data_IF_352362108013
#
_entry.id   IF_352362108013
#
_cell.length_a   1.000
_cell.length_b   1.000
_cell.length_c   1.000
_cell.angle_alpha   90.00
_cell.angle_beta   90.00
_cell.angle_gamma   90.00
#
_symmetry.space_group_name_H-M   'P 1'
#
loop_
_entity.id
_entity.type
_entity.pdbx_description
1 polymer ?
#
# COMPACT_ATOMS: atom_id res chain seq x y z
N UNK A 1 46.36 15.68 -49.99
CA UNK A 1 44.66 15.56 -49.89
C UNK A 1 45.11 13.99 -49.31
N UNK A 2 44.52 13.39 -48.05
CA UNK A 2 44.01 12.61 -47.60
C UNK A 2 43.04 12.33 -48.01
N UNK A 3 42.31 11.26 -48.69
CA UNK A 3 41.64 10.61 -48.98
C UNK A 3 41.22 9.43 -48.06
N UNK A 4 40.75 10.49 -46.75
CA UNK A 4 40.04 8.87 -45.70
C UNK A 4 38.99 7.96 -46.04
N UNK A 5 39.88 7.01 -46.47
CA UNK A 5 38.79 5.80 -46.46
C UNK A 5 38.27 5.30 -45.34
N UNK A 6 37.19 5.46 -44.94
CA UNK A 6 36.82 4.97 -44.11
C UNK A 6 36.50 3.89 -44.31
N UNK A 7 37.17 2.74 -43.90
CA UNK A 7 36.84 0.74 -44.42
C UNK A 7 35.40 0.99 -43.69
N UNK A 8 34.81 -0.15 -44.92
CA UNK A 8 33.64 -0.34 -45.01
C UNK A 8 33.25 -0.68 -43.04
N UNK A 9 33.78 -2.23 -42.67
CA UNK A 9 33.44 -2.45 -41.34
C UNK A 9 33.24 -1.38 -40.28
N UNK A 10 33.83 -0.01 -40.62
CA UNK A 10 33.89 1.10 -39.59
C UNK A 10 33.04 1.73 -39.34
N UNK A 11 32.13 2.02 -41.50
CA UNK A 11 31.34 2.68 -41.17
C UNK A 11 30.04 1.64 -41.00
N UNK A 12 29.98 -0.17 -41.26
CA UNK A 12 29.06 -0.34 -40.67
C UNK A 12 28.42 -0.23 -38.94
N UNK A 13 29.87 -0.45 -38.47
CA UNK A 13 29.79 -0.62 -36.84
C UNK A 13 29.07 1.11 -36.16
N UNK A 14 29.69 2.20 -36.81
CA UNK A 14 28.73 3.75 -36.74
C UNK A 14 27.63 3.54 -37.25
N UNK A 15 27.18 2.37 -38.33
CA UNK A 15 25.51 2.99 -38.32
C UNK A 15 24.74 2.07 -37.53
N UNK A 16 25.38 0.89 -36.31
CA UNK A 16 24.99 0.02 -35.91
C UNK A 16 24.77 0.65 -34.37
N UNK A 17 26.04 1.99 -33.87
CA UNK A 17 25.91 2.49 -32.71
C UNK A 17 25.04 3.71 -33.14
N UNK A 18 24.95 4.36 -34.23
CA UNK A 18 24.18 5.39 -34.18
C UNK A 18 22.76 5.11 -34.11
N UNK A 19 22.19 3.92 -34.71
CA UNK A 19 20.61 3.60 -34.83
C UNK A 19 20.73 3.23 -33.00
N UNK A 20 21.43 2.92 -32.37
CA UNK A 20 21.29 2.13 -30.79
C UNK A 20 21.34 3.52 -30.10
N UNK A 21 21.51 4.92 -30.41
CA UNK A 21 21.36 6.24 -29.31
C UNK A 21 19.85 6.60 -29.96
N UNK A 22 19.68 6.49 -31.21
CA UNK A 22 19.05 6.90 -31.87
C UNK A 22 17.68 6.04 -31.04
N UNK A 23 17.64 4.94 -31.29
CA UNK A 23 16.87 3.89 -30.37
C UNK A 23 16.52 3.87 -29.00
N UNK A 24 17.92 4.69 -28.04
CA UNK A 24 17.64 5.07 -26.85
C UNK A 24 16.99 6.25 -26.30
N UNK A 25 17.57 6.85 -27.48
CA UNK A 25 17.20 8.48 -27.27
C UNK A 25 15.56 8.75 -27.30
N UNK A 26 15.68 8.15 -28.48
CA UNK A 26 13.99 8.61 -29.32
C UNK A 26 13.07 7.71 -29.13
N UNK A 27 13.33 6.58 -28.92
CA UNK A 27 12.54 5.14 -28.73
C UNK A 27 12.96 4.20 -27.31
N UNK A 28 13.61 4.82 -26.50
CA UNK A 28 14.15 4.73 -24.79
C UNK A 28 12.57 4.97 -24.55
N UNK A 29 11.57 3.85 -24.25
CA UNK A 29 10.29 3.97 -23.55
C UNK A 29 10.37 4.81 -22.37
N UNK A 30 9.33 5.06 -21.75
CA UNK A 30 9.21 6.22 -20.28
C UNK A 30 9.76 5.39 -19.56
N UNK A 31 10.74 5.20 -18.58
CA UNK A 31 11.78 5.29 -17.69
C UNK A 31 11.06 4.63 -16.68
N UNK A 32 11.08 3.26 -16.27
CA UNK A 32 9.82 2.28 -15.53
C UNK A 32 9.44 3.30 -14.74
N UNK A 33 8.48 3.61 -14.13
CA UNK A 33 7.72 4.49 -13.40
C UNK A 33 8.28 4.38 -11.67
N UNK A 34 8.98 5.61 -11.29
CA UNK A 34 9.47 5.70 -10.38
C UNK A 34 8.45 4.83 -9.57
N UNK A 35 8.42 3.33 -8.73
CA UNK A 35 7.19 3.40 -8.14
C UNK A 35 6.58 3.86 -7.49
N UNK A 36 5.11 4.29 -7.64
CA UNK A 36 4.77 5.31 -6.80
C UNK A 36 4.86 4.72 -5.53
N UNK A 37 5.32 5.22 -4.46
CA UNK A 37 5.82 4.90 -3.71
C UNK A 37 4.19 4.44 -3.18
N UNK A 38 4.34 3.18 -1.88
CA UNK A 38 2.67 2.96 -1.91
C UNK A 38 2.01 4.08 -0.78
N UNK A 39 1.09 4.31 -0.19
CA UNK A 39 0.97 5.27 0.75
C UNK A 39 0.89 4.74 1.88
N UNK A 40 1.25 2.58 1.96
CA UNK A 40 1.44 2.05 3.19
C UNK A 40 2.95 2.16 3.46
N UNK A 41 3.79 2.09 1.98
CA UNK A 41 5.26 2.27 2.53
C UNK A 41 5.71 3.79 3.10
N UNK A 42 5.18 4.57 2.35
CA UNK A 42 5.23 6.21 3.31
C UNK A 42 5.00 6.06 4.55
N UNK A 43 4.31 5.55 5.29
CA UNK A 43 3.47 5.14 6.38
C UNK A 43 4.34 4.52 7.34
N UNK A 44 5.11 3.28 6.77
CA UNK A 44 5.73 2.92 7.14
C UNK A 44 7.03 3.16 7.58
N UNK A 45 7.81 3.73 6.79
CA UNK A 45 9.05 4.77 6.29
C UNK A 45 8.83 6.08 7.40
N UNK A 46 8.14 6.50 7.84
CA UNK A 46 7.71 7.61 8.85
C UNK A 46 7.86 6.83 10.37
N UNK A 47 6.97 5.65 9.96
CA UNK A 47 7.08 4.93 11.66
C UNK A 47 8.33 4.47 12.09
N UNK A 48 9.28 4.09 11.13
CA UNK A 48 10.64 4.05 11.53
C UNK A 48 11.51 5.17 11.72
N UNK A 49 10.95 6.26 11.18
CA UNK A 49 11.79 7.44 10.88
C UNK A 49 11.85 8.16 12.77
N UNK A 50 10.41 7.74 13.25
CA UNK A 50 9.83 8.58 14.17
C UNK A 50 10.55 7.29 15.61
N UNK A 51 10.92 6.42 15.27
CA UNK A 51 11.31 5.56 16.15
C UNK A 51 12.97 5.62 16.49
N UNK A 52 13.59 6.15 15.04
CA UNK A 52 14.92 6.53 15.37
C UNK A 52 15.15 7.98 15.49
N UNK A 53 14.30 8.69 15.73
CA UNK A 53 14.24 9.93 16.66
C UNK A 53 13.73 9.96 17.96
N UNK A 54 13.09 9.29 18.22
CA UNK A 54 13.16 9.13 19.92
C UNK A 54 14.18 8.40 20.59
N UNK A 55 14.98 7.43 19.93
CA UNK A 55 16.27 6.64 20.39
C UNK A 55 17.12 8.08 20.55
N UNK A 56 17.23 9.11 20.17
CA UNK A 56 18.32 9.84 19.87
C UNK A 56 17.41 11.58 20.75
N UNK A 57 15.99 11.63 20.74
CA UNK A 57 15.42 13.11 21.41
C UNK A 57 14.67 12.05 22.45
N UNK A 58 14.65 11.49 23.81
CA UNK A 58 13.56 10.71 24.14
C UNK A 58 12.34 11.54 25.04
N UNK A 59 13.10 12.93 24.75
CA UNK A 59 12.59 14.30 25.56
C UNK A 59 11.49 14.99 24.46
N UNK A 60 11.80 14.59 23.04
CA UNK A 60 10.58 14.67 21.90
C UNK A 60 9.62 13.89 22.04
N UNK A 61 8.00 14.35 21.82
CA UNK A 61 6.58 13.93 21.79
C UNK A 61 6.76 13.33 20.76
N UNK A 62 6.29 12.07 21.01
CA UNK A 62 6.18 11.35 19.39
C UNK A 62 4.95 11.94 18.72
N UNK A 63 4.38 12.40 18.97
CA UNK A 63 3.33 12.98 18.18
C UNK A 63 3.69 14.44 17.39
N UNK A 64 4.82 14.70 18.12
CA UNK A 64 5.11 15.97 17.49
C UNK A 64 5.65 15.71 16.49
N UNK A 65 6.80 15.03 16.51
CA UNK A 65 7.77 14.03 15.66
C UNK A 65 6.83 13.68 14.24
N UNK A 66 6.04 12.77 14.93
CA UNK A 66 5.11 12.68 13.42
C UNK A 66 4.39 13.41 12.53
N UNK A 67 3.82 14.60 13.45
CA UNK A 67 3.25 16.25 12.83
C UNK A 67 4.18 16.38 11.79
N UNK A 68 5.54 16.68 12.33
CA UNK A 68 6.65 17.42 11.68
C UNK A 68 7.14 16.76 10.32
N UNK A 69 7.32 15.19 10.59
CA UNK A 69 8.21 14.47 9.59
C UNK A 69 6.19 14.44 8.38
N UNK A 70 5.22 14.27 8.92
CA UNK A 70 3.67 14.75 7.53
C UNK A 70 4.05 15.62 6.80
N UNK A 71 4.29 17.07 7.32
CA UNK A 71 4.90 18.14 6.39
C UNK A 71 6.38 17.75 5.61
N UNK A 72 7.19 17.61 6.42
CA UNK A 72 8.65 17.48 5.71
C UNK A 72 8.36 16.42 4.90
N UNK A 73 8.05 15.60 4.60
CA UNK A 73 7.74 14.93 3.32
C UNK A 73 8.71 13.45 4.29
N UNK A 74 8.46 13.14 5.25
CA UNK A 74 9.18 12.17 5.94
C UNK A 74 11.01 12.18 6.33
N UNK A 75 11.29 13.82 6.00
CA UNK A 75 13.06 13.55 5.75
C UNK A 75 13.30 13.85 8.13
N UNK A 76 13.89 12.87 8.51
CA UNK A 76 14.88 12.51 9.87
C UNK A 76 15.39 13.86 9.61
N UNK A 77 16.20 14.39 8.83
CA UNK A 77 17.52 15.29 9.04
C UNK A 77 16.55 16.52 9.39
N UNK A 78 15.55 16.94 8.28
CA UNK A 78 14.83 18.38 8.87
C UNK A 78 14.49 18.39 10.03
N UNK A 79 13.83 17.19 10.47
CA UNK A 79 12.92 16.89 12.04
C UNK A 79 14.29 17.23 12.74
N UNK A 80 15.19 16.45 12.76
CA UNK A 80 15.94 16.39 13.67
C UNK A 80 16.93 18.05 14.08
N UNK A 81 17.15 18.84 12.98
CA UNK A 81 17.75 19.58 12.83
C UNK A 81 16.32 21.08 14.02
N UNK A 82 15.27 21.00 13.43
CA UNK A 82 14.28 21.57 13.91
C UNK A 82 13.97 21.19 15.76
N UNK A 83 14.11 19.69 15.66
CA UNK A 83 14.45 19.52 17.15
C UNK A 83 15.56 20.39 18.18
N UNK A 84 16.76 20.21 17.70
CA UNK A 84 17.88 21.46 17.96
C UNK A 84 17.34 22.42 17.83
N UNK A 85 17.00 22.81 16.95
CA UNK A 85 16.97 24.47 16.97
C UNK A 85 15.88 25.02 17.87
N UNK A 86 14.74 23.58 18.65
CA UNK A 86 13.72 23.77 19.79
C UNK A 86 12.59 24.66 18.64
N UNK A 87 12.41 24.17 17.84
CA UNK A 87 11.15 24.91 16.83
C UNK A 87 10.45 23.55 16.31
N UNK A 88 9.66 22.45 17.21
CA UNK A 88 9.06 21.34 16.86
C UNK A 88 7.44 22.22 16.75
N UNK A 89 7.03 21.71 15.84
CA UNK A 89 5.70 22.27 15.81
C UNK A 89 4.86 21.28 16.85
N UNK A 90 3.87 22.16 17.95
CA UNK A 90 2.78 21.36 18.34
C UNK A 90 2.07 21.36 17.52
N UNK A 91 1.40 19.91 17.67
CA UNK A 91 0.52 19.26 16.61
C UNK A 91 -1.07 19.70 16.77
N UNK A 92 -1.92 19.78 16.34
CA UNK A 92 -3.42 20.57 16.29
C UNK A 92 -4.14 18.92 17.15
N UNK A 93 -4.72 20.11 17.87
CA UNK A 93 -5.88 18.59 18.67
C UNK A 93 -6.33 17.55 18.02
N UNK A 94 -6.72 17.64 16.44
CA UNK A 94 -7.89 16.95 15.60
C UNK A 94 -6.43 16.06 15.31
N UNK A 95 -5.18 16.03 15.36
CA UNK A 95 -4.41 15.09 14.83
C UNK A 95 -4.25 13.99 15.73
N UNK A 96 -4.66 12.73 15.54
CA UNK A 96 -5.04 11.63 16.36
C UNK A 96 -3.65 10.46 15.46
N UNK A 97 -2.95 10.25 16.18
CA UNK A 97 -1.37 9.53 15.37
C UNK A 97 -2.20 8.15 15.24
N UNK A 98 -1.70 7.39 13.82
CA UNK A 98 -2.04 5.93 14.27
C UNK A 98 -1.52 5.00 15.67
N UNK A 99 -2.40 3.94 16.60
CA UNK A 99 -1.96 3.26 17.64
C UNK A 99 -0.28 2.92 17.16
N UNK A 100 0.45 2.72 17.98
CA UNK A 100 1.52 2.13 18.07
C UNK A 100 1.77 0.87 17.58
N UNK A 101 2.58 0.15 17.13
CA UNK A 101 2.48 -1.67 17.17
C UNK A 101 2.76 -1.74 18.09
N UNK A 102 2.22 -3.21 18.42
CA UNK A 102 2.56 -3.79 19.78
C UNK A 102 1.35 -3.54 20.84
N UNK A 103 0.29 -2.21 20.78
CA UNK A 103 -0.96 -2.32 22.13
C UNK A 103 -1.59 -2.75 21.36
N UNK A 104 -2.31 -4.27 21.76
CA UNK A 104 -3.95 -4.28 21.79
C UNK A 104 -4.33 -3.10 22.05
N UNK A 105 -5.47 -3.34 21.38
CA UNK A 105 -6.28 -2.16 21.88
C UNK A 105 -6.96 -2.32 22.96
N UNK A 106 -6.75 -1.80 24.07
CA UNK A 106 -7.51 -1.91 25.26
C UNK A 106 -8.45 -1.43 25.53
N UNK A 107 -9.99 -1.72 25.44
CA UNK A 107 -10.67 -1.23 25.95
C UNK A 107 -11.01 0.55 26.62
N UNK A 108 -11.05 1.39 25.96
CA UNK A 108 -11.41 2.82 26.65
C UNK A 108 -12.75 2.85 26.08
N UNK A 109 -13.62 2.22 26.66
CA UNK A 109 -14.93 3.04 27.56
C UNK A 109 -15.96 3.19 26.51
N UNK A 110 -17.01 2.58 26.68
CA UNK A 110 -18.53 3.07 26.03
C UNK A 110 -18.66 4.41 25.55
N UNK A 111 -18.05 4.68 24.32
CA UNK A 111 -19.09 5.85 23.83
C UNK A 111 -19.84 4.98 23.00
N UNK A 112 -21.75 5.37 23.25
CA UNK A 112 -22.82 4.62 22.44
C UNK A 112 -22.24 4.60 20.82
N UNK A 113 -21.92 4.02 20.35
CA UNK A 113 -22.05 3.44 18.71
C UNK A 113 -23.06 4.56 18.36
N UNK A 114 -22.47 6.35 17.43
CA UNK A 114 -23.91 6.39 16.87
C UNK A 114 -24.20 5.01 15.84
N UNK A 115 -25.46 4.80 15.43
CA UNK A 115 -26.08 4.17 14.70
C UNK A 115 -25.22 4.67 13.28
N UNK A 116 -24.69 3.55 12.77
CA UNK A 116 -23.67 3.82 11.39
C UNK A 116 -24.67 4.55 10.49
N UNK A 117 -24.74 5.50 10.00
CA UNK A 117 -25.40 6.76 8.86
C UNK A 117 -25.65 5.73 7.90
N UNK A 118 -26.91 5.24 7.13
CA UNK A 118 -27.14 3.88 6.26
C UNK A 118 -25.94 4.76 5.26
N UNK A 119 -24.74 3.49 4.80
CA UNK A 119 -24.13 3.92 4.00
C UNK A 119 -24.75 4.06 2.52
N UNK A 120 -25.18 5.17 2.01
CA UNK A 120 -25.51 5.08 0.57
C UNK A 120 -25.16 3.83 -0.06
N UNK A 121 -26.39 3.57 -0.92
CA UNK A 121 -25.96 2.03 -1.14
C UNK A 121 -25.08 1.56 -2.12
N UNK A 122 -24.18 1.23 -2.00
CA UNK A 122 -22.81 0.67 -2.46
C UNK A 122 -23.79 -0.60 -2.98
N UNK A 123 -23.53 -0.68 -4.06
CA UNK A 123 -24.07 -1.97 -4.65
C UNK A 123 -22.86 -2.86 -4.35
N UNK A 124 -23.80 -4.23 -3.78
CA UNK A 124 -23.17 -5.17 -2.92
C UNK A 124 -21.83 -5.64 -3.49
N UNK A 125 -20.92 -5.84 -2.24
CA UNK A 125 -19.50 -6.46 -3.43
C UNK A 125 -19.81 -7.85 -4.19
N UNK A 126 -20.67 -8.43 -3.89
CA UNK A 126 -21.48 -9.80 -4.69
C UNK A 126 -21.89 -9.82 -6.13
N UNK A 127 -22.44 -8.15 -6.09
CA UNK A 127 -23.35 -7.70 -7.27
C UNK A 127 -21.93 -6.63 -8.19
N UNK A 128 -21.16 -6.02 -7.50
CA UNK A 128 -19.92 -5.58 -7.81
C UNK A 128 -18.76 -6.71 -8.86
N UNK A 129 -18.78 -8.11 -8.63
CA UNK A 129 -17.89 -8.83 -8.85
C UNK A 129 -18.90 -10.04 -9.29
N UNK A 130 -19.87 -9.93 -9.36
CA UNK A 130 -20.29 -10.80 -10.04
C UNK A 130 -20.14 -12.41 -9.71
N UNK A 131 -20.31 -12.12 -8.08
CA UNK A 131 -19.82 -13.43 -7.10
C UNK A 131 -21.43 -14.20 -7.17
N UNK A 132 -22.29 -14.19 -7.67
CA UNK A 132 -23.61 -14.60 -7.61
C UNK A 132 -23.67 -16.12 -7.98
N UNK A 133 -23.40 -16.37 -8.87
CA UNK A 133 -22.84 -17.77 -9.64
C UNK A 133 -22.33 -18.73 -8.20
N UNK A 134 -21.48 -18.31 -8.03
CA UNK A 134 -20.30 -19.24 -6.86
C UNK A 134 -21.01 -19.05 -5.88
N UNK A 135 -21.94 -18.52 -5.09
CA UNK A 135 -22.86 -18.53 -3.92
C UNK A 135 -23.88 -19.87 -4.07
N UNK A 136 -24.26 -20.79 -4.99
CA UNK A 136 -24.51 -22.00 -5.43
C UNK A 136 -23.73 -22.74 -5.53
N UNK A 137 -22.45 -22.55 -5.66
CA UNK A 137 -21.49 -24.06 -6.00
C UNK A 137 -20.59 -23.66 -4.89
N UNK A 138 -20.50 -22.80 -4.00
CA UNK A 138 -19.54 -23.17 -2.79
C UNK A 138 -19.85 -23.90 -1.47
N UNK A 139 -20.65 -24.10 -1.62
CA UNK A 139 -21.11 -25.48 -0.92
C UNK A 139 -19.86 -26.72 -0.87
N UNK A 140 -19.46 -27.14 -1.73
CA UNK A 140 -18.37 -28.31 -2.19
C UNK A 140 -16.96 -27.45 -2.36
N UNK A 141 -16.36 -26.54 -1.94
CA UNK A 141 -15.14 -26.23 -1.85
C UNK A 141 -14.64 -25.70 -0.48
N UNK A 142 -14.46 -26.44 0.38
CA UNK A 142 -13.58 -25.94 1.57
C UNK A 142 -11.78 -26.44 1.55
N UNK A 143 -11.43 -26.72 0.89
CA UNK A 143 -10.51 -28.48 0.44
C UNK A 143 -9.53 -27.28 -0.68
N UNK A 144 -8.66 -26.63 -0.49
CA UNK A 144 -7.37 -26.34 -1.02
C UNK A 144 -6.73 -24.55 -1.33
N UNK A 145 -6.86 -24.30 0.86
CA UNK A 145 -5.87 -23.10 1.38
C UNK A 145 -4.25 -23.71 1.69
N UNK A 146 -4.02 -24.30 1.45
CA UNK A 146 -2.49 -24.19 1.61
C UNK A 146 -1.56 -24.06 0.61
N UNK A 147 -1.08 -22.61 1.14
CA UNK A 147 0.58 -22.31 1.32
C UNK A 147 1.88 -22.09 -0.22
N UNK A 148 0.56 -22.17 -1.05
CA UNK A 148 1.10 -21.70 -2.41
C UNK A 148 1.51 -19.56 -2.44
N UNK A 149 2.94 -19.65 -2.08
CA UNK A 149 3.37 -18.41 -2.44
C UNK A 149 2.96 -17.36 -3.59
N UNK A 150 3.17 -16.09 -3.32
CA UNK A 150 2.51 -15.36 -4.95
C UNK A 150 3.48 -15.68 -5.96
N UNK A 151 3.07 -16.04 -7.14
CA UNK A 151 3.42 -16.30 -8.32
C UNK A 151 4.65 -15.57 -8.85
N UNK A 152 5.51 -15.55 -8.94
CA UNK A 152 6.27 -15.06 -10.22
C UNK A 152 5.69 -14.03 -11.29
N UNK A 153 4.87 -14.99 -12.19
CA UNK A 153 3.80 -14.47 -13.30
C UNK A 153 3.38 -13.61 -13.18
N UNK A 154 2.40 -12.50 -13.85
CA UNK A 154 1.90 -11.34 -13.70
C UNK A 154 0.39 -11.99 -13.66
N UNK A 155 0.02 -13.04 -14.29
CA UNK A 155 -1.39 -13.48 -14.41
C UNK A 155 -2.00 -14.08 -14.02
N UNK A 156 -1.56 -15.00 -13.40
CA UNK A 156 -1.31 -16.34 -12.50
C UNK A 156 -1.49 -15.14 -10.95
N UNK A 157 -1.02 -14.56 -10.49
CA UNK A 157 -0.61 -13.80 -9.23
C UNK A 157 -2.11 -12.87 -9.17
N UNK A 158 -2.44 -12.50 -10.30
CA UNK A 158 -4.01 -11.56 -10.81
C UNK A 158 -5.08 -12.28 -10.19
N UNK A 159 -4.75 -13.89 -10.74
CA UNK A 159 -5.77 -14.60 -10.55
C UNK A 159 -6.11 -15.50 -9.54
N UNK A 160 -4.68 -15.58 -8.99
CA UNK A 160 -4.89 -16.22 -7.83
C UNK A 160 -5.66 -15.41 -6.05
N UNK A 161 -4.64 -13.49 -6.20
CA UNK A 161 -5.46 -12.39 -5.43
C UNK A 161 -7.05 -12.58 -5.66
N UNK A 162 -7.56 -12.47 -6.78
CA UNK A 162 -8.69 -12.58 -7.53
C UNK A 162 -9.67 -13.55 -6.89
N UNK A 163 -9.04 -14.92 -6.92
CA UNK A 163 -9.76 -15.70 -6.13
C UNK A 163 -9.60 -15.73 -4.63
N UNK A 164 -8.50 -14.92 -3.66
CA UNK A 164 -8.61 -14.66 -2.52
C UNK A 164 -9.78 -13.77 -1.91
N UNK A 165 -9.80 -13.34 -2.52
CA UNK A 165 -10.79 -12.07 -2.55
C UNK A 165 -12.15 -12.22 -3.07
N UNK A 166 -12.65 -13.01 -3.34
CA UNK A 166 -13.81 -13.52 -4.15
C UNK A 166 -14.15 -14.90 -2.68
N UNK A 167 -13.50 -15.76 -2.61
CA UNK A 167 -13.18 -16.58 -1.16
C UNK A 167 -13.76 -15.28 -0.03
N UNK A 168 -12.99 -14.37 0.43
CA UNK A 168 -13.09 -13.67 1.20
C UNK A 168 -14.49 -12.82 1.35
N UNK A 169 -14.99 -12.75 0.02
CA UNK A 169 -16.42 -11.83 0.21
C UNK A 169 -17.01 -13.06 0.65
N UNK A 170 -16.90 -14.01 0.40
CA UNK A 170 -18.32 -15.08 0.23
C UNK A 170 -18.12 -15.36 1.68
N UNK A 171 -16.89 -15.70 2.23
CA UNK A 171 -16.66 -15.99 4.40
C UNK A 171 -17.18 -15.05 4.95
N UNK A 172 -17.07 -13.76 4.27
CA UNK A 172 -17.43 -12.67 5.23
C UNK A 172 -19.25 -12.51 4.64
N UNK A 173 -19.93 -13.07 4.11
CA UNK A 173 -21.30 -13.10 3.73
C UNK A 173 -21.51 -13.83 4.89
N UNK A 174 -21.21 -14.75 4.99
CA UNK A 174 -21.60 -16.32 5.84
C UNK A 174 -21.58 -16.47 7.19
N UNK A 175 -20.24 -15.32 7.56
CA UNK A 175 -19.94 -15.00 8.96
C UNK A 175 -21.19 -13.71 9.23
N UNK A 176 -21.41 -12.83 8.19
CA UNK A 176 -22.67 -12.25 8.95
C UNK A 176 -23.92 -12.53 8.75
N UNK A 177 -23.98 -13.74 8.18
CA UNK A 177 -25.47 -14.37 7.83
C UNK A 177 -25.59 -14.99 9.15
N UNK A 178 -24.54 -16.02 9.86
CA UNK A 178 -24.59 -16.48 10.90
C UNK A 178 -24.68 -15.47 12.26
N UNK A 179 -24.00 -14.33 12.28
CA UNK A 179 -24.19 -13.30 13.25
C UNK A 179 -25.56 -12.60 12.97
N UNK A 180 -26.53 -12.79 12.08
CA UNK A 180 -27.50 -12.25 12.29
C UNK A 180 -28.36 -13.29 12.86
N UNK A 181 -28.32 -14.53 12.34
CA UNK A 181 -29.41 -15.50 12.86
C UNK A 181 -29.34 -15.79 14.63
N UNK A 182 -27.79 -15.50 14.90
CA UNK A 182 -27.24 -15.97 16.39
C UNK A 182 -28.09 -14.80 17.43
N UNK A 183 -28.56 -13.15 16.48
CA UNK A 183 -28.85 -12.54 17.25
C UNK A 183 -30.39 -12.29 17.22
N UNK A 184 -30.91 -12.88 16.18
CA UNK A 184 -32.38 -13.28 16.05
C UNK A 184 -32.83 -14.08 16.78
N UNK A 185 -31.87 -15.03 17.09
CA UNK A 185 -31.94 -16.51 18.08
C UNK A 185 -31.86 -15.74 19.71
N UNK A 186 -31.12 -15.16 20.02
CA UNK A 186 -31.24 -14.54 21.42
C UNK A 186 -31.72 -13.61 21.46
N UNK A 187 -33.07 -12.99 20.55
CA UNK A 187 -33.68 -12.43 21.44
C UNK A 187 -35.56 -13.24 21.71
#
# INVERSE_FOLDING_TARGET
MADDQISLPYFLAILVVSGLIIRYLFFGGPSPPQAARSPEAFMRSREVAVERIQQMFPQADRRSILWDLQRNGGNIQNTTERILAGRLDTPPVTFQPPPPPGQSAGSASAATAPRQPEKPAQPDLITRYNLRNKLDTALSSEQDAQGKGWSSNRDERQASLQRRRDEMILAARRKMEAKMAAEKAGQ
#
